data_IF_112995228635
#
_entry.id   IF_112995228635
#
_cell.length_a   1.000
_cell.length_b   1.000
_cell.length_c   1.000
_cell.angle_alpha   90.00
_cell.angle_beta   90.00
_cell.angle_gamma   90.00
#
_symmetry.space_group_name_H-M   'P 1'
#
loop_
_entity.id
_entity.type
_entity.pdbx_description
1 polymer ?
#
# COMPACT_ATOMS: atom_id res chain seq x y z
N UNK A 1 -21.15 -18.69 10.19
CA UNK A 1 -20.13 -17.81 10.41
C UNK A 1 -18.46 -18.36 10.47
N UNK A 2 -18.30 -19.67 10.05
CA UNK A 2 -17.24 -20.63 10.23
C UNK A 2 -16.14 -19.97 9.05
N UNK A 3 -16.72 -19.72 7.84
CA UNK A 3 -15.61 -20.14 6.58
C UNK A 3 -15.28 -18.24 6.61
N UNK A 4 -16.01 -17.28 7.01
CA UNK A 4 -15.02 -15.92 6.89
C UNK A 4 -13.95 -16.03 7.89
N UNK A 5 -14.48 -16.41 9.08
CA UNK A 5 -13.01 -16.43 10.26
C UNK A 5 -11.80 -17.60 9.71
N UNK A 6 -12.14 -18.14 9.08
CA UNK A 6 -11.10 -19.09 8.47
C UNK A 6 -10.14 -18.38 6.95
N UNK A 7 -11.17 -17.60 6.08
CA UNK A 7 -10.78 -16.64 5.12
C UNK A 7 -9.78 -15.73 5.44
N UNK A 8 -10.14 -14.56 7.00
CA UNK A 8 -9.85 -13.45 7.18
C UNK A 8 -8.10 -14.23 7.93
N UNK A 9 -8.20 -15.20 8.64
CA UNK A 9 -6.84 -15.92 9.54
C UNK A 9 -6.07 -15.92 7.70
N UNK A 10 -6.51 -17.00 6.61
CA UNK A 10 -5.19 -17.34 5.72
C UNK A 10 -5.23 -16.23 4.93
N UNK A 11 -6.41 -14.67 4.71
CA UNK A 11 -5.75 -13.45 3.95
C UNK A 11 -4.77 -12.86 5.12
N UNK A 12 -5.26 -13.08 6.50
CA UNK A 12 -4.07 -11.96 7.07
C UNK A 12 -2.10 -12.93 7.31
N UNK A 13 -2.56 -14.34 7.24
CA UNK A 13 -1.16 -15.09 7.40
C UNK A 13 -0.77 -14.58 5.84
N UNK A 14 -0.87 -14.67 4.46
CA UNK A 14 -0.65 -14.17 3.42
C UNK A 14 0.33 -12.95 3.17
N UNK A 15 -1.10 -11.84 4.20
CA UNK A 15 -0.68 -10.00 3.90
C UNK A 15 0.53 -10.22 4.83
N UNK A 16 0.75 -11.11 6.21
CA UNK A 16 2.30 -10.92 6.90
C UNK A 16 3.23 -11.32 6.54
N UNK A 17 3.49 -12.76 5.47
CA UNK A 17 4.54 -13.30 4.91
C UNK A 17 4.29 -12.30 3.58
N UNK A 18 3.67 -11.51 2.89
CA UNK A 18 4.23 -10.52 1.73
C UNK A 18 4.80 -9.49 2.51
N UNK A 19 3.99 -8.80 3.68
CA UNK A 19 5.12 -7.51 3.67
C UNK A 19 6.06 -8.06 4.89
N UNK A 20 5.98 -8.96 4.97
CA UNK A 20 7.32 -9.75 6.14
C UNK A 20 8.72 -10.17 5.19
N UNK A 21 8.52 -10.30 3.96
CA UNK A 21 9.18 -10.79 3.16
C UNK A 21 10.03 -9.69 2.52
N UNK A 22 8.58 -8.60 2.08
CA UNK A 22 9.65 -7.14 1.80
C UNK A 22 10.38 -6.16 2.49
N UNK A 23 10.34 -6.72 4.42
CA UNK A 23 11.60 -5.33 5.24
C UNK A 23 13.04 -6.40 4.80
N UNK A 24 13.29 -7.38 4.37
CA UNK A 24 14.53 -8.24 4.30
C UNK A 24 15.26 -7.59 3.33
N UNK A 25 14.71 -7.18 2.39
CA UNK A 25 15.14 -6.72 0.70
C UNK A 25 15.72 -5.61 0.52
N UNK A 26 14.85 -3.95 2.00
CA UNK A 26 15.20 -3.00 1.49
C UNK A 26 16.88 -2.73 2.32
N UNK A 27 17.55 -3.73 2.76
CA UNK A 27 18.80 -3.46 3.41
C UNK A 27 19.87 -4.20 2.68
N UNK A 28 19.91 -4.08 1.37
CA UNK A 28 20.90 -4.29 0.34
C UNK A 28 22.00 -3.03 0.42
N UNK A 29 23.33 -2.93 0.47
CA UNK A 29 24.09 -2.04 0.35
C UNK A 29 24.09 -1.08 -0.76
N UNK A 30 22.91 -1.05 -1.07
CA UNK A 30 23.35 -0.01 -2.84
C UNK A 30 23.43 1.17 -2.44
N UNK A 31 24.96 1.68 -2.29
CA UNK A 31 25.70 3.28 -2.37
C UNK A 31 24.77 3.81 -2.98
N UNK A 32 24.48 5.35 -2.34
CA UNK A 32 23.54 5.83 -2.93
C UNK A 32 23.98 7.08 -3.84
N UNK A 33 23.07 6.79 -4.72
CA UNK A 33 23.91 7.61 -6.02
C UNK A 33 22.09 8.28 -6.31
N UNK A 34 21.87 9.18 -5.69
CA UNK A 34 20.52 9.99 -5.86
C UNK A 34 20.07 9.76 -7.65
N UNK A 35 19.41 8.77 -7.41
CA UNK A 35 18.60 8.30 -8.49
C UNK A 35 16.75 8.35 -7.85
N UNK A 36 16.77 9.86 -8.19
CA UNK A 36 15.35 10.31 -7.75
C UNK A 36 14.58 9.39 -8.94
N UNK A 37 13.94 8.34 -8.07
CA UNK A 37 12.68 7.66 -8.85
C UNK A 37 11.34 8.56 -9.43
N UNK A 38 11.80 9.38 -9.67
CA UNK A 38 10.64 10.34 -10.61
C UNK A 38 10.25 9.09 -11.93
N UNK A 39 9.47 8.38 -11.79
CA UNK A 39 8.84 7.30 -12.35
C UNK A 39 8.27 8.85 -14.25
N UNK A 40 8.89 9.21 -14.49
CA UNK A 40 8.44 9.53 -15.75
C UNK A 40 6.95 9.46 -16.68
N UNK A 41 6.19 10.10 -16.15
CA UNK A 41 5.00 9.81 -17.32
C UNK A 41 5.02 9.18 -19.19
N UNK A 42 4.96 7.81 -18.68
CA UNK A 42 5.39 6.96 -19.79
C UNK A 42 3.96 6.81 -20.58
N UNK A 43 4.17 7.21 -21.73
CA UNK A 43 2.92 6.41 -22.77
C UNK A 43 2.90 5.66 -23.45
N UNK A 44 2.15 4.61 -23.09
CA UNK A 44 2.69 3.16 -23.29
C UNK A 44 1.02 2.75 -24.01
N UNK A 45 1.38 2.06 -25.76
CA UNK A 45 0.59 1.47 -26.24
C UNK A 45 -0.45 0.48 -25.38
N UNK A 46 -1.20 0.55 -24.79
CA UNK A 46 -2.60 -0.46 -24.01
C UNK A 46 -3.58 -0.88 -25.30
N UNK A 47 -3.40 -1.98 -26.52
CA UNK A 47 -4.35 -2.93 -26.73
C UNK A 47 -5.46 -3.15 -25.46
N UNK A 48 -6.30 -3.32 -25.68
CA UNK A 48 -7.33 -3.63 -24.44
C UNK A 48 -7.14 -3.08 -22.90
N UNK A 49 -6.82 -1.91 -22.51
CA UNK A 49 -7.07 -0.91 -21.19
C UNK A 49 -8.42 -0.78 -21.07
N UNK A 50 -9.51 -0.88 -21.77
CA UNK A 50 -10.85 -1.07 -21.26
C UNK A 50 -11.68 -1.82 -20.99
N UNK A 51 -10.91 -2.83 -21.09
CA UNK A 51 -11.49 -4.37 -20.85
C UNK A 51 -11.69 -4.89 -19.35
N UNK A 52 -10.77 -4.67 -18.48
CA UNK A 52 -10.83 -5.29 -17.23
C UNK A 52 -11.17 -4.09 -15.94
N UNK A 53 -11.97 -4.69 -15.19
CA UNK A 53 -12.26 -4.01 -13.58
C UNK A 53 -10.86 -3.36 -13.28
N UNK A 54 -9.74 -4.27 -12.85
CA UNK A 54 -8.40 -3.37 -12.57
C UNK A 54 -8.28 -2.07 -13.31
N UNK A 55 -8.21 -1.99 -15.05
CA UNK A 55 -8.14 -0.99 -15.60
C UNK A 55 -8.84 0.31 -15.32
N UNK A 56 -10.44 0.05 -15.08
CA UNK A 56 -11.51 0.92 -14.84
C UNK A 56 -11.05 1.46 -13.32
N UNK A 57 -10.40 0.87 -12.49
CA UNK A 57 -10.65 1.25 -11.43
C UNK A 57 -8.95 1.96 -11.39
N UNK A 58 -7.93 1.65 -12.27
CA UNK A 58 -6.94 2.42 -12.42
C UNK A 58 -7.67 3.76 -12.96
N UNK A 59 -8.37 3.71 -14.05
CA UNK A 59 -8.71 4.97 -14.43
C UNK A 59 -8.92 6.05 -13.59
N UNK A 60 -10.18 5.66 -12.51
CA UNK A 60 -10.77 6.17 -11.77
C UNK A 60 -9.79 6.29 -10.77
N UNK A 61 -8.98 6.03 -9.97
CA UNK A 61 -8.14 6.39 -9.32
C UNK A 61 -6.80 7.34 -10.41
N UNK A 62 -7.03 7.67 -11.12
CA UNK A 62 -5.94 8.86 -12.32
C UNK A 62 -4.47 7.99 -12.20
N UNK A 63 -4.17 6.66 -12.37
CA UNK A 63 -3.43 5.71 -12.47
C UNK A 63 -3.21 5.73 -13.97
N UNK A 64 -3.76 6.57 -14.61
CA UNK A 64 -3.71 6.21 -16.27
C UNK A 64 -5.27 6.95 -16.75
N UNK A 65 -4.71 7.69 -18.03
CA UNK A 65 -5.67 8.96 -18.95
C UNK A 65 -5.71 8.22 -20.58
N UNK A 66 -6.63 8.23 -21.27
CA UNK A 66 -6.63 8.08 -22.34
C UNK A 66 -5.90 9.04 -23.24
N UNK A 67 -4.83 8.97 -24.05
CA UNK A 67 -4.73 9.93 -25.08
C UNK A 67 -5.53 10.01 -26.28
N UNK A 68 -5.59 10.73 -26.83
CA UNK A 68 -6.26 11.16 -27.86
C UNK A 68 -6.18 10.04 -29.20
N UNK A 69 -5.41 9.41 -29.32
CA UNK A 69 -4.05 8.79 -30.11
C UNK A 69 -4.55 7.10 -29.76
N UNK A 70 -5.48 6.68 -28.75
CA UNK A 70 -5.55 5.43 -28.68
C UNK A 70 -4.72 4.63 -27.74
N UNK A 71 -3.38 5.74 -26.85
CA UNK A 71 -2.67 5.47 -26.21
C UNK A 71 -2.83 5.70 -24.81
N UNK A 72 -2.52 5.22 -23.76
CA UNK A 72 -2.48 5.38 -22.34
C UNK A 72 -1.70 5.76 -22.04
N UNK A 73 -1.40 7.15 -20.90
CA UNK A 73 -0.76 7.75 -20.35
C UNK A 73 -0.69 7.56 -19.07
N UNK A 74 0.40 7.38 -18.08
CA UNK A 74 0.32 6.39 -16.94
C UNK A 74 1.06 7.39 -16.38
N UNK A 75 0.01 7.84 -15.28
CA UNK A 75 0.73 8.86 -14.34
C UNK A 75 1.16 8.43 -13.37
N UNK A 76 2.89 8.26 -13.12
CA UNK A 76 3.62 8.48 -12.15
C UNK A 76 3.37 9.15 -11.15
N UNK A 77 3.97 8.74 -9.60
CA UNK A 77 3.87 9.57 -8.34
C UNK A 77 5.35 9.18 -7.85
N UNK A 78 5.38 10.75 -7.09
CA UNK A 78 6.98 10.83 -6.51
C UNK A 78 6.56 10.47 -5.54
N UNK A 79 7.71 9.59 -4.95
CA UNK A 79 7.44 9.30 -3.70
C UNK A 79 8.07 10.03 -2.27
N UNK A 80 8.98 11.28 -3.10
CA UNK A 80 9.39 12.39 -2.28
C UNK A 80 8.07 12.98 -1.81
N UNK A 81 7.86 13.89 -2.58
CA UNK A 81 6.61 14.90 -2.74
C UNK A 81 5.58 13.95 -2.03
N UNK A 82 5.35 12.53 -1.56
CA UNK A 82 4.37 11.77 -0.88
C UNK A 82 4.80 11.49 0.32
N UNK A 83 5.66 11.28 0.85
CA UNK A 83 6.74 10.52 2.28
C UNK A 83 7.35 11.96 2.57
N UNK A 84 8.36 12.38 1.69
CA UNK A 84 8.79 13.32 1.99
C UNK A 84 8.47 14.24 3.16
N UNK A 85 9.66 15.58 3.44
CA UNK A 85 9.16 16.55 4.83
C UNK A 85 8.33 17.88 4.20
N UNK A 86 8.51 18.18 2.78
CA UNK A 86 7.37 19.26 2.21
C UNK A 86 6.29 18.12 1.60
N UNK A 87 5.30 18.56 1.73
CA UNK A 87 4.45 18.02 1.01
C UNK A 87 2.96 18.94 0.12
N UNK A 88 4.37 20.23 -0.10
CA UNK A 88 3.60 21.89 -1.15
C UNK A 88 3.13 21.18 -3.22
N UNK A 89 3.29 19.67 -2.95
CA UNK A 89 2.92 19.16 -4.38
C UNK A 89 2.20 17.44 -4.11
N UNK A 90 1.99 17.12 -2.77
CA UNK A 90 1.10 16.48 -2.64
C UNK A 90 -0.23 16.15 -3.28
N UNK A 91 -1.07 17.29 -3.59
CA UNK A 91 -2.20 17.56 -3.52
C UNK A 91 -2.11 17.56 -5.88
N UNK A 92 -0.57 17.44 -6.08
CA UNK A 92 -0.73 17.32 -7.93
C UNK A 92 -0.20 15.44 -7.58
N UNK A 93 0.02 15.08 -7.01
CA UNK A 93 0.01 13.27 -6.63
C UNK A 93 -1.38 12.82 -7.53
N UNK A 94 -1.33 11.67 -8.16
CA UNK A 94 -2.33 10.62 -8.84
C UNK A 94 -2.95 10.58 -7.64
N UNK A 95 -4.44 10.24 -7.69
CA UNK A 95 -5.52 9.77 -6.27
C UNK A 95 -4.84 8.70 -5.83
N UNK A 96 -5.10 7.83 -6.55
CA UNK A 96 -3.89 6.22 -6.16
C UNK A 96 -2.83 6.45 -4.97
N UNK A 97 -2.01 7.37 -5.62
CA UNK A 97 -0.94 7.64 -4.42
C UNK A 97 -1.23 8.23 -3.46
N UNK A 98 -2.37 9.03 -3.49
CA UNK A 98 -2.77 10.23 -1.97
C UNK A 98 -3.66 8.84 -1.29
N UNK A 99 -4.01 8.55 -1.45
CA UNK A 99 -5.19 6.94 -1.41
C UNK A 99 -4.37 6.22 -0.56
N UNK A 100 -3.23 5.73 -1.40
CA UNK A 100 -2.08 5.01 -0.61
C UNK A 100 -1.55 5.45 0.36
N UNK A 101 -0.93 6.62 0.31
CA UNK A 101 -0.67 7.74 1.69
C UNK A 101 -1.67 7.04 3.19
N UNK A 102 -2.94 8.01 2.80
CA UNK A 102 -3.68 7.81 4.08
C UNK A 102 -4.14 6.53 4.62
N UNK A 103 -4.30 5.53 3.51
CA UNK A 103 -4.27 4.21 4.21
C UNK A 103 -3.29 3.61 4.79
N UNK A 104 -1.93 3.97 4.56
CA UNK A 104 -0.61 3.49 5.01
C UNK A 104 -0.54 4.66 6.49
N UNK A 105 -1.04 5.81 6.18
CA UNK A 105 -0.93 6.41 7.77
C UNK A 105 -1.91 5.55 9.00
N UNK A 106 -3.34 5.32 8.25
CA UNK A 106 -4.44 4.94 8.58
C UNK A 106 -3.98 3.63 9.41
N UNK A 107 -3.34 2.70 8.76
CA UNK A 107 -2.95 1.45 8.92
C UNK A 107 -1.66 1.38 9.85
N UNK A 108 -1.20 2.08 9.60
CA UNK A 108 0.06 2.43 10.91
C UNK A 108 -0.67 2.92 12.09
N UNK A 109 -1.31 3.54 12.15
CA UNK A 109 -1.99 3.95 13.75
C UNK A 109 -3.00 3.01 14.35
N UNK A 110 -3.58 2.16 13.24
CA UNK A 110 -4.35 1.13 14.12
C UNK A 110 -3.89 -0.04 14.15
N UNK A 111 -2.60 -0.24 13.81
CA UNK A 111 -1.89 -1.16 14.21
C UNK A 111 -1.21 -0.80 15.52
N UNK A 112 -0.40 -0.03 15.62
CA UNK A 112 -0.65 0.77 17.12
C UNK A 112 -0.96 0.65 17.99
N UNK A 113 -2.43 0.66 17.69
CA UNK A 113 -3.69 0.55 18.80
C UNK A 113 -3.99 -0.84 18.82
N UNK A 114 -3.95 -1.73 17.76
CA UNK A 114 -3.83 -3.06 17.96
C UNK A 114 -2.97 -3.71 18.79
N UNK A 115 -1.82 -3.29 18.56
CA UNK A 115 -0.79 -4.00 19.21
C UNK A 115 -1.14 -3.65 21.11
N UNK A 116 -1.82 -2.61 21.58
CA UNK A 116 -2.41 -2.61 22.37
C UNK A 116 -2.97 -2.94 22.94
N UNK A 117 -4.52 -2.74 22.13
CA UNK A 117 -5.75 -3.28 22.68
C UNK A 117 -5.99 -4.94 22.63
N UNK A 118 -5.07 -5.55 21.45
CA UNK A 118 -5.16 -6.79 21.86
C UNK A 118 -4.65 -7.62 23.04
N UNK A 119 -3.34 -7.44 23.66
CA UNK A 119 -3.00 -7.98 24.28
C UNK A 119 -3.66 -7.53 25.99
N UNK A 120 -4.00 -6.12 25.91
CA UNK A 120 -4.53 -5.90 27.14
C UNK A 120 -6.05 -6.77 26.95
N UNK A 121 -6.90 -6.72 26.45
CA UNK A 121 -8.34 -7.12 26.05
C UNK A 121 -8.16 -9.14 26.66
N UNK A 122 -6.95 -9.37 25.35
CA UNK A 122 -6.48 -10.55 26.05
C UNK A 122 -6.08 -10.76 27.77
N UNK A 123 -5.62 -9.96 28.15
CA UNK A 123 -4.75 -10.08 29.46
C UNK A 123 -6.24 -9.84 30.29
N UNK A 124 -7.03 -9.04 30.24
CA UNK A 124 -8.48 -8.77 31.19
C UNK A 124 -9.28 -9.93 31.17
N UNK A 125 -9.45 -10.56 30.13
CA UNK A 125 -10.49 -11.75 29.47
C UNK A 125 -10.13 -13.03 30.01
N UNK A 126 -8.92 -13.15 29.97
CA UNK A 126 -8.15 -14.78 29.54
C UNK A 126 -6.80 -15.17 30.74
N UNK A 127 -6.90 -13.66 31.43
CA UNK A 127 -5.69 -13.62 32.41
C UNK A 127 -4.06 -13.73 32.02
N UNK A 128 -3.11 -13.54 32.15
CA UNK A 128 -1.50 -13.47 31.80
C UNK A 128 -2.01 -15.57 31.54
N UNK A 129 -1.23 -15.93 30.61
CA UNK A 129 -0.94 -17.46 30.04
C UNK A 129 -0.58 -17.98 31.56
N UNK A 130 -1.15 -18.83 32.12
CA UNK A 130 -0.55 -19.23 33.17
C UNK A 130 0.83 -20.13 32.98
N UNK A 131 1.61 -19.63 33.27
CA UNK A 131 3.35 -20.34 33.12
C UNK A 131 3.12 -21.85 34.86
N UNK A 132 2.06 -22.55 33.77
CA UNK A 132 2.40 -23.69 34.61
C UNK A 132 3.80 -24.32 35.04
N UNK A 133 3.88 -24.17 36.26
CA UNK A 133 4.96 -24.87 36.84
C UNK A 133 4.25 -26.64 36.28
#
# INVERSE_FOLDING_TARGET
>A
MRNFRKAALAGATAVAVAFGSATVAIADEAKITETTVSHPTEVVEVKDAEGSLSSKIGKGLGAWEPTKDGKVQKNGADGREIFGSSKDKFGKQPVWAQIGYVLTVFTSVAAAVGLIVGPAYNFVVHGLPAMNK
#
